data_IF_013579854385
#
_entry.id   IF_013579854385
#
_cell.length_a   1.000
_cell.length_b   1.000
_cell.length_c   1.000
_cell.angle_alpha   90.00
_cell.angle_beta   90.00
_cell.angle_gamma   90.00
#
_symmetry.space_group_name_H-M   'P 1'
#
loop_
_entity.id
_entity.type
_entity.pdbx_description
1 polymer ?
#
# COMPACT_ATOMS: atom_id res chain seq x y z
N UNK A 1 16.57 -4.31 -8.55
CA UNK A 1 15.22 -4.00 -7.58
C UNK A 1 14.45 -4.31 -8.02
N UNK A 2 13.70 -5.64 -7.46
CA UNK A 2 12.51 -5.84 -7.65
C UNK A 2 10.94 -4.61 -7.34
N UNK A 3 10.80 -4.25 -8.51
CA UNK A 3 9.66 -3.17 -8.46
C UNK A 3 8.67 -3.84 -8.56
N UNK A 4 7.98 -3.66 -7.56
CA UNK A 4 6.44 -4.16 -7.07
C UNK A 4 4.96 -3.12 -7.70
N UNK A 5 4.58 -3.51 -8.73
CA UNK A 5 3.63 -2.89 -9.59
C UNK A 5 2.90 -1.80 -8.21
N UNK A 6 2.70 -0.83 -8.59
CA UNK A 6 2.14 0.30 -7.63
C UNK A 6 0.76 0.39 -7.60
N UNK A 7 0.54 0.28 -6.58
CA UNK A 7 -1.10 -0.08 -6.59
C UNK A 7 -2.05 1.31 -6.13
N UNK A 8 -1.10 2.50 -6.71
CA UNK A 8 -1.87 3.90 -6.23
C UNK A 8 -1.70 4.46 -8.49
N UNK A 9 -2.48 5.21 -8.42
CA UNK A 9 -2.50 5.83 -9.71
C UNK A 9 -2.76 7.16 -9.88
N UNK A 10 -1.57 7.47 -10.23
CA UNK A 10 -1.62 9.43 -9.83
C UNK A 10 -1.58 9.67 -8.40
N UNK A 11 -1.50 8.86 -7.30
CA UNK A 11 -0.99 8.89 -5.78
C UNK A 11 -2.16 8.55 -5.40
N UNK A 12 -3.62 8.17 -6.01
CA UNK A 12 -4.68 7.65 -5.61
C UNK A 12 -4.56 6.32 -5.53
N UNK A 13 -4.86 5.42 -4.62
CA UNK A 13 -5.31 4.44 -4.35
C UNK A 13 -6.20 3.50 -5.13
N UNK A 14 -5.82 2.34 -6.22
CA UNK A 14 -6.70 1.49 -7.26
C UNK A 14 -7.52 0.58 -6.37
N UNK A 15 -6.93 0.70 -5.32
CA UNK A 15 -7.97 -0.59 -4.88
C UNK A 15 -9.51 -0.72 -4.48
N UNK A 16 -9.78 -2.23 -5.32
CA UNK A 16 -11.09 -2.62 -5.71
C UNK A 16 -11.97 -2.72 -4.59
N UNK A 17 -13.32 -2.64 -5.00
CA UNK A 17 -14.31 -2.60 -3.70
C UNK A 17 -14.06 -4.38 -3.41
N UNK A 18 -14.29 -4.42 -2.03
CA UNK A 18 -14.43 -5.48 -0.41
C UNK A 18 -13.06 -6.73 -1.45
N UNK A 19 -11.91 -5.52 -1.66
CA UNK A 19 -10.57 -6.23 -2.02
C UNK A 19 -9.52 -5.49 -1.10
N UNK A 20 -8.46 -6.15 -0.96
CA UNK A 20 -7.14 -6.01 -0.01
C UNK A 20 -6.25 -6.17 -1.04
N UNK A 21 -5.30 -5.01 -0.66
CA UNK A 21 -4.19 -4.80 -2.04
C UNK A 21 -2.71 -4.45 -1.31
N UNK A 22 -1.87 -4.87 -1.39
CA UNK A 22 -0.74 -3.87 -0.83
C UNK A 22 0.57 -4.16 -1.86
N UNK A 23 1.19 -3.23 -1.35
CA UNK A 23 2.60 -2.99 -2.79
C UNK A 23 3.69 -3.14 -1.60
N UNK A 24 5.27 -3.15 -2.07
CA UNK A 24 6.37 -2.61 -1.11
C UNK A 24 7.22 -1.56 -1.83
N UNK A 25 7.65 -0.70 -1.01
CA UNK A 25 8.51 0.53 -1.32
C UNK A 25 10.10 0.44 -0.60
N UNK A 26 11.19 1.14 -1.44
CA UNK A 26 12.03 1.38 -0.28
C UNK A 26 12.07 2.99 -0.29
N UNK A 27 11.62 3.20 0.80
CA UNK A 27 11.56 5.03 1.50
C UNK A 27 13.41 5.20 1.37
N UNK A 28 14.15 6.30 0.62
CA UNK A 28 15.68 6.42 0.38
C UNK A 28 15.72 7.64 1.37
N UNK A 29 14.46 8.34 1.45
CA UNK A 29 14.57 9.12 3.18
C UNK A 29 14.72 8.50 4.31
N UNK A 30 14.78 7.42 4.71
CA UNK A 30 14.49 6.42 5.74
C UNK A 30 15.56 5.50 5.66
N UNK A 31 16.68 6.27 4.89
CA UNK A 31 18.11 4.85 5.07
C UNK A 31 17.84 3.87 4.00
N UNK A 32 16.66 3.96 3.51
CA UNK A 32 16.27 2.64 2.61
C UNK A 32 15.86 1.57 3.28
N UNK A 33 14.97 1.84 4.16
CA UNK A 33 14.03 0.70 4.81
C UNK A 33 12.82 0.40 3.62
N UNK A 34 12.51 -0.41 3.61
CA UNK A 34 11.65 -1.13 3.05
C UNK A 34 9.71 -1.24 4.06
N UNK A 35 9.46 -0.67 3.26
CA UNK A 35 7.85 -0.38 3.58
C UNK A 35 6.89 -1.66 2.69
N UNK A 36 5.57 -1.24 3.50
CA UNK A 36 4.36 -1.65 2.70
C UNK A 36 3.11 -0.68 3.14
N UNK A 37 2.55 -0.28 1.64
CA UNK A 37 1.57 0.51 1.62
C UNK A 37 0.27 -0.79 1.38
N UNK A 38 -0.68 -0.75 2.37
CA UNK A 38 -1.90 -1.85 2.27
C UNK A 38 -3.08 -0.91 2.36
N UNK A 39 -3.95 -1.23 1.41
CA UNK A 39 -5.32 -0.81 0.96
C UNK A 39 -6.21 -1.50 0.84
N UNK A 40 -7.18 -1.59 1.48
CA UNK A 40 -8.57 -2.49 2.18
C UNK A 40 -9.48 -1.21 1.60
N UNK A 41 -10.15 -1.72 0.31
CA UNK A 41 -11.70 -0.97 0.44
C UNK A 41 -13.46 -1.62 0.92
N UNK A 42 -13.75 -1.41 1.35
CA UNK A 42 -14.52 -1.85 1.97
C UNK A 42 -16.11 -2.04 1.48
N UNK A 43 -16.54 -3.05 1.29
CA UNK A 43 -17.92 -3.02 0.57
C UNK A 43 -19.21 -1.79 0.50
N UNK A 44 -19.09 -0.65 1.28
CA UNK A 44 -19.04 0.42 1.38
C UNK A 44 -19.00 1.48 0.76
N UNK A 45 -17.53 0.92 0.15
CA UNK A 45 -16.72 1.49 -0.87
C UNK A 45 -15.60 2.91 0.25
N UNK A 46 -15.46 2.21 1.19
CA UNK A 46 -14.90 3.45 2.18
C UNK A 46 -13.62 2.44 2.17
N UNK A 47 -12.17 3.37 2.05
CA UNK A 47 -11.38 3.14 2.17
C UNK A 47 -10.30 3.13 3.24
N UNK A 48 -9.56 2.07 3.85
CA UNK A 48 -8.57 2.05 4.72
C UNK A 48 -7.45 1.97 4.13
N UNK A 49 -6.47 2.83 4.62
CA UNK A 49 -4.51 2.76 4.05
C UNK A 49 -4.02 2.92 5.24
N UNK A 50 -2.82 2.00 5.35
CA UNK A 50 -1.65 2.63 6.29
C UNK A 50 -0.17 2.23 5.56
N UNK A 51 0.62 2.75 5.81
CA UNK A 51 2.26 2.47 5.37
C UNK A 51 2.59 2.01 6.89
N UNK A 52 3.41 0.84 6.94
CA UNK A 52 4.06 0.10 7.93
C UNK A 52 5.43 -0.70 7.46
N UNK A 53 5.74 -0.87 8.40
CA UNK A 53 7.50 -1.87 8.48
C UNK A 53 6.53 -3.46 8.09
N UNK A 54 5.80 -3.91 8.32
CA UNK A 54 5.20 -5.22 7.95
C UNK A 54 3.58 -4.68 7.66
N UNK A 55 3.15 -5.96 7.39
CA UNK A 55 1.55 -6.33 7.36
C UNK A 55 1.24 -5.70 8.46
N UNK A 56 1.86 -6.65 9.21
CA UNK A 56 1.09 -6.74 10.79
C UNK A 56 1.30 -5.31 11.45
N UNK A 57 2.28 -4.10 11.22
CA UNK A 57 1.99 -3.25 11.72
C UNK A 57 0.76 -2.24 11.18
N UNK A 58 0.04 -2.41 10.40
CA UNK A 58 -0.40 -1.58 9.10
C UNK A 58 -2.09 -1.37 10.02
#
# INVERSE_FOLDING_TARGET
MKTTKSINSNGCSVCAKGKENYTTFIAGAFRGTLYYQYDYRHPDDKLFTCIGKSLEEC
#
